data_IF_451212751003
#
_entry.id   IF_451212751003
#
_cell.length_a   1.000
_cell.length_b   1.000
_cell.length_c   1.000
_cell.angle_alpha   90.00
_cell.angle_beta   90.00
_cell.angle_gamma   90.00
#
_symmetry.space_group_name_H-M   'P 1'
#
loop_
_entity.id
_entity.type
_entity.pdbx_description
1 polymer ?
#
# COMPACT_ATOMS: atom_id res chain seq x y z
N UNK A 1 6.75 13.65 -5.56
CA UNK A 1 7.60 12.45 -5.08
C UNK A 1 6.74 11.48 -4.97
N UNK A 2 6.49 10.34 -5.37
CA UNK A 2 5.61 9.22 -5.51
C UNK A 2 5.99 8.20 -4.85
N UNK A 3 5.54 7.18 -4.22
CA UNK A 3 5.19 5.98 -3.74
C UNK A 3 5.35 5.50 -4.77
N UNK A 4 5.73 3.80 -5.46
CA UNK A 4 5.67 2.90 -6.57
C UNK A 4 5.43 2.12 -5.32
N UNK A 5 4.64 0.83 -5.72
CA UNK A 5 4.27 -0.06 -4.77
C UNK A 5 4.44 -1.32 -5.85
N UNK A 6 5.00 -2.14 -5.96
CA UNK A 6 4.77 -3.53 -6.71
C UNK A 6 5.06 -4.87 -6.07
N UNK A 7 4.60 -6.21 -7.30
CA UNK A 7 5.12 -6.90 -6.82
C UNK A 7 5.27 -7.75 -7.45
N UNK A 8 6.77 -8.60 -7.09
CA UNK A 8 7.97 -9.90 -8.14
C UNK A 8 7.54 -11.43 -8.11
N UNK A 9 8.05 -11.96 -8.97
CA UNK A 9 8.40 -13.26 -8.61
C UNK A 9 9.95 -13.08 -9.26
N UNK A 10 10.87 -13.74 -8.76
CA UNK A 10 12.07 -14.11 -9.58
C UNK A 10 11.78 -15.54 -10.25
N UNK A 11 11.99 -15.31 -11.26
CA UNK A 11 12.24 -16.84 -12.39
C UNK A 11 13.19 -17.23 -12.60
N UNK A 12 14.19 -18.22 -13.00
CA UNK A 12 15.58 -18.07 -13.54
C UNK A 12 16.01 -17.16 -13.89
N UNK A 13 16.43 -16.23 -12.42
CA UNK A 13 17.51 -15.16 -12.80
C UNK A 13 16.47 -14.04 -13.59
N UNK A 14 15.20 -14.03 -14.41
CA UNK A 14 14.49 -13.03 -14.26
C UNK A 14 13.25 -12.40 -13.59
N UNK A 15 13.53 -11.26 -13.51
CA UNK A 15 11.92 -10.67 -12.56
C UNK A 15 10.51 -10.76 -13.73
N UNK A 16 9.75 -10.70 -13.03
CA UNK A 16 8.32 -10.85 -13.47
C UNK A 16 7.32 -10.14 -12.85
N UNK A 17 6.95 -8.90 -12.67
CA UNK A 17 6.18 -8.15 -12.36
C UNK A 17 4.60 -8.64 -12.54
N UNK A 18 4.16 -8.84 -11.32
CA UNK A 18 3.06 -9.61 -11.43
C UNK A 18 1.63 -8.82 -10.79
N UNK A 19 2.50 -6.80 -10.41
CA UNK A 19 1.64 -5.69 -9.57
C UNK A 19 2.63 -4.68 -9.55
N UNK A 20 2.03 -3.37 -10.53
CA UNK A 20 1.83 -2.00 -10.20
C UNK A 20 1.53 -1.30 -9.46
N UNK A 21 1.26 -0.12 -8.83
CA UNK A 21 0.94 1.07 -8.24
C UNK A 21 1.60 2.00 -8.09
N UNK A 22 1.52 3.07 -8.51
CA UNK A 22 1.87 4.39 -8.16
C UNK A 22 0.81 4.87 -7.41
N UNK A 23 1.24 6.57 -6.20
CA UNK A 23 0.73 6.98 -5.17
C UNK A 23 1.43 8.24 -5.11
N UNK A 24 0.58 9.23 -4.61
CA UNK A 24 1.14 10.35 -3.73
C UNK A 24 2.49 10.39 -2.82
N UNK A 25 3.08 10.73 -1.58
CA UNK A 25 3.77 10.37 -0.66
C UNK A 25 2.78 11.43 0.13
N UNK A 26 2.35 12.24 -0.07
CA UNK A 26 0.99 12.74 0.37
C UNK A 26 0.24 12.37 1.41
N UNK A 27 0.13 11.02 0.81
CA UNK A 27 -0.82 10.47 1.44
C UNK A 27 0.09 9.31 3.13
N UNK A 28 1.04 9.66 3.01
CA UNK A 28 1.78 9.16 4.18
C UNK A 28 1.21 9.38 5.62
N UNK A 29 0.82 10.25 6.02
CA UNK A 29 0.28 10.69 7.09
C UNK A 29 -1.06 9.85 7.30
N UNK A 30 -2.12 10.11 6.07
CA UNK A 30 -3.22 8.82 6.69
C UNK A 30 -3.11 7.57 6.73
N UNK A 31 -2.08 7.01 5.83
CA UNK A 31 -1.32 5.82 6.25
C UNK A 31 -1.23 5.28 7.38
N UNK A 32 -0.41 6.31 8.03
CA UNK A 32 0.03 6.14 9.33
C UNK A 32 -1.38 5.99 10.24
N UNK A 33 -1.66 6.77 9.92
CA UNK A 33 -3.31 6.99 11.19
C UNK A 33 -4.14 5.47 11.02
N UNK A 34 -4.06 5.15 9.59
CA UNK A 34 -4.61 3.91 9.22
C UNK A 34 -3.74 2.69 9.73
N UNK A 35 -2.63 2.98 10.61
CA UNK A 35 -1.79 1.79 10.46
C UNK A 35 -1.00 0.78 9.31
N UNK A 36 -0.67 1.15 8.37
CA UNK A 36 -0.52 0.41 7.14
C UNK A 36 0.54 1.28 6.61
N UNK A 37 0.98 2.36 7.05
CA UNK A 37 2.53 3.22 6.65
C UNK A 37 3.60 2.44 6.29
N UNK A 38 3.55 1.42 7.34
CA UNK A 38 4.62 0.87 7.10
C UNK A 38 4.73 -0.41 6.14
N UNK A 39 3.84 -1.28 6.11
CA UNK A 39 3.27 -2.14 5.06
C UNK A 39 3.56 -1.77 4.05
N UNK A 40 2.88 -0.35 3.21
CA UNK A 40 3.26 0.29 1.89
C UNK A 40 4.11 0.97 1.64
N UNK A 41 4.84 1.69 2.75
CA UNK A 41 6.23 2.78 2.48
C UNK A 41 7.31 1.88 2.99
N UNK A 42 7.48 1.00 3.85
CA UNK A 42 8.78 0.66 4.41
C UNK A 42 8.76 -0.61 4.64
N UNK A 43 8.25 -1.56 4.15
CA UNK A 43 7.89 -3.36 4.72
C UNK A 43 9.35 -3.62 5.02
N UNK A 44 10.13 -3.65 4.54
CA UNK A 44 11.97 -3.73 4.94
C UNK A 44 11.86 -3.80 6.61
N UNK A 45 11.73 -2.66 7.24
CA UNK A 45 11.57 -1.88 8.52
C UNK A 45 11.10 -2.41 9.38
N UNK A 46 9.85 -4.00 9.23
CA UNK A 46 9.20 -4.89 9.99
C UNK A 46 9.64 -6.17 9.49
N UNK A 47 10.71 -6.06 8.72
CA UNK A 47 10.90 -7.77 7.51
C UNK A 47 9.71 -8.32 7.14
N UNK A 48 9.27 -7.84 6.83
CA UNK A 48 7.74 -8.01 5.61
C UNK A 48 8.46 -8.41 4.43
N UNK A 49 8.47 -8.96 3.54
CA UNK A 49 9.22 -9.63 2.28
C UNK A 49 8.04 -9.65 1.47
N UNK A 50 7.11 -10.27 1.51
CA UNK A 50 6.03 -11.41 0.98
C UNK A 50 4.44 -10.56 0.95
N UNK A 51 4.04 -10.24 -0.38
CA UNK A 51 2.33 -9.79 -0.21
C UNK A 51 1.91 -10.43 0.98
N UNK A 52 2.04 -12.02 1.27
CA UNK A 52 1.18 -12.70 2.32
C UNK A 52 2.02 -12.03 3.87
N UNK A 53 2.92 -11.07 4.05
CA UNK A 53 3.47 -10.51 5.31
C UNK A 53 2.62 -9.49 5.73
N UNK A 54 2.01 -8.82 5.19
CA UNK A 54 1.53 -7.66 5.38
C UNK A 54 -0.30 -7.69 5.30
N UNK A 55 -1.17 -8.63 4.57
CA UNK A 55 -2.60 -9.06 4.02
C UNK A 55 -3.22 -8.41 5.12
N UNK A 56 -2.77 -9.07 6.78
CA UNK A 56 -3.24 -8.93 8.12
C UNK A 56 -3.48 -7.33 8.04
N UNK A 57 -2.08 -6.78 8.10
CA UNK A 57 -1.72 -4.98 8.29
C UNK A 57 -3.11 -4.61 7.27
N UNK A 58 -2.94 -4.49 6.28
CA UNK A 58 -3.88 -3.81 5.15
C UNK A 58 -5.26 -4.55 5.37
N UNK A 59 -5.67 -5.11 5.65
CA UNK A 59 -7.06 -5.78 5.81
C UNK A 59 -7.65 -4.91 7.20
N UNK A 60 -6.77 -4.73 8.29
CA UNK A 60 -7.22 -4.02 9.47
C UNK A 60 -7.15 -2.44 8.95
N UNK A 61 -6.05 -1.86 8.37
CA UNK A 61 -6.29 -0.86 8.02
C UNK A 61 -7.36 0.01 6.73
N UNK A 62 -7.13 -1.03 6.01
CA UNK A 62 -9.02 -0.77 4.93
C UNK A 62 -10.01 -0.63 5.60
N UNK A 63 -10.57 -1.69 6.36
CA UNK A 63 -11.80 -1.58 7.18
C UNK A 63 -11.46 -0.08 8.18
N UNK A 64 -10.53 0.04 8.44
CA UNK A 64 -10.69 1.55 9.45
C UNK A 64 -10.71 2.84 8.30
N UNK A 65 -10.08 2.84 7.64
CA UNK A 65 -10.50 4.12 6.41
C UNK A 65 -11.89 3.83 5.94
N UNK A 66 -12.24 2.49 5.67
CA UNK A 66 -13.86 2.50 4.92
C UNK A 66 -14.69 2.94 6.42
N UNK A 67 -14.54 2.93 7.80
CA UNK A 67 -15.33 2.87 8.98
C UNK A 67 -15.43 4.25 8.99
N UNK A 68 -14.42 5.23 9.05
CA UNK A 68 -14.53 6.21 9.51
C UNK A 68 -13.84 7.36 8.09
N UNK A 69 -14.69 7.44 7.24
CA UNK A 69 -14.38 8.29 6.00
C UNK A 69 -14.16 10.04 6.61
N UNK A 70 -15.19 10.54 6.78
CA UNK A 70 -15.05 11.58 7.87
C UNK A 70 -13.93 11.74 8.69
N UNK A 71 -13.39 11.15 9.15
CA UNK A 71 -11.95 11.29 10.26
C UNK A 71 -11.04 11.38 8.93
N UNK A 72 -10.41 10.08 8.02
CA UNK A 72 -9.48 10.00 7.07
C UNK A 72 -9.85 11.63 6.04
N UNK A 73 -10.96 12.00 5.83
CA UNK A 73 -10.82 12.98 4.57
C UNK A 73 -9.63 14.66 5.09
N UNK A 74 -10.00 14.34 6.66
CA UNK A 74 -9.22 15.64 7.04
C UNK A 74 -7.49 15.24 6.84
N UNK A 75 -7.14 14.28 6.39
CA UNK A 75 -5.66 14.17 5.58
C UNK A 75 -5.44 14.52 4.37
N UNK A 76 -6.80 14.58 3.82
CA UNK A 76 -6.37 15.22 2.38
C UNK A 76 -5.51 16.23 2.28
N UNK A 77 -4.67 16.04 0.83
CA UNK A 77 -3.86 17.28 0.71
C UNK A 77 -4.27 18.32 -0.09
N UNK A 78 -3.84 19.89 0.62
CA UNK A 78 -4.54 21.08 0.23
C UNK A 78 -4.22 21.10 -1.40
N UNK A 79 -3.25 20.88 -2.09
CA UNK A 79 -3.10 20.33 -3.44
C UNK A 79 -3.87 19.79 -4.09
N UNK A 80 -4.89 18.99 -3.93
CA UNK A 80 -5.61 18.03 -4.35
C UNK A 80 -5.02 16.67 -4.65
N UNK A 81 -3.56 16.57 -4.66
CA UNK A 81 -2.67 14.82 -4.80
C UNK A 81 -2.98 14.91 -3.67
N UNK A 82 -3.37 13.64 -2.53
CA UNK A 82 -3.38 12.55 -2.01
C UNK A 82 -4.40 13.02 -1.34
N UNK A 83 -5.56 12.55 -1.98
CA UNK A 83 -6.81 12.40 -1.75
C UNK A 83 -7.01 11.06 -1.12
N UNK A 84 -8.24 10.96 -0.24
CA UNK A 84 -8.74 9.75 0.79
C UNK A 84 -9.54 9.26 -0.50
N UNK A 85 -10.32 9.53 -1.58
CA UNK A 85 -10.98 9.03 -2.45
C UNK A 85 -10.14 8.19 -3.23
N UNK A 86 -8.60 8.36 -3.48
CA UNK A 86 -7.61 7.98 -4.35
C UNK A 86 -6.84 6.91 -3.59
N UNK A 87 -7.19 7.26 -1.99
CA UNK A 87 -6.30 6.22 -1.58
C UNK A 87 -6.90 4.87 -1.05
N UNK A 88 -8.31 5.10 -0.91
CA UNK A 88 -8.95 3.58 -0.62
C UNK A 88 -9.09 3.08 -1.55
N UNK A 89 -9.55 3.01 -2.92
CA UNK A 89 -9.23 1.88 -3.93
C UNK A 89 -7.88 1.32 -4.38
N UNK A 90 -6.79 2.22 -3.91
CA UNK A 90 -5.05 2.14 -4.03
C UNK A 90 -4.69 0.80 -2.37
N UNK A 91 -5.24 0.74 -1.76
CA UNK A 91 -4.99 -0.13 -0.35
C UNK A 91 -5.67 -1.36 -0.81
N UNK A 92 -7.20 -1.27 -1.45
CA UNK A 92 -8.29 -2.03 -1.75
C UNK A 92 -7.30 -3.06 -2.89
N UNK A 93 -6.67 -2.43 -3.99
CA UNK A 93 -5.84 -3.09 -4.93
C UNK A 93 -4.90 -3.71 -4.69
N UNK A 94 -3.89 -2.96 -3.83
CA UNK A 94 -2.36 -3.84 -3.06
C UNK A 94 -3.30 -5.32 -1.97
N UNK A 95 -4.30 -4.44 -1.40
CA UNK A 95 -4.66 -5.39 -0.44
C UNK A 95 -5.25 -7.19 -1.57
N UNK A 96 -5.61 -7.23 -2.63
CA UNK A 96 -6.30 -7.95 -3.67
C UNK A 96 -5.19 -8.69 -4.32
N UNK A 97 -4.14 -8.13 -4.82
CA UNK A 97 -2.84 -8.40 -5.34
C UNK A 97 -1.98 -9.38 -4.09
N UNK A 98 -1.92 -8.75 -2.94
CA UNK A 98 -1.10 -9.65 -1.95
C UNK A 98 -1.67 -10.94 -1.62
N UNK A 99 -2.90 -10.85 -1.79
CA UNK A 99 -3.92 -12.02 -1.85
C UNK A 99 -3.64 -12.95 -2.76
N UNK A 100 -3.65 -12.27 -4.11
CA UNK A 100 -3.67 -13.05 -5.19
C UNK A 100 -2.10 -13.82 -5.07
N UNK A 101 -0.90 -13.12 -4.85
CA UNK A 101 0.05 -13.29 -5.29
C UNK A 101 0.73 -13.27 -3.45
N UNK A 102 0.66 -14.13 -2.90
CA UNK A 102 0.92 -14.07 -1.52
C UNK A 102 2.07 -14.23 -1.47
N UNK A 103 3.18 -15.07 -2.34
CA UNK A 103 4.50 -15.87 -2.16
C UNK A 103 5.10 -14.33 -3.51
N UNK A 104 4.70 -13.58 -4.31
CA UNK A 104 5.23 -12.15 -4.50
C UNK A 104 6.16 -11.42 -3.51
N UNK A 105 7.50 -11.56 -3.97
CA UNK A 105 8.18 -9.94 -3.14
C UNK A 105 7.53 -8.57 -3.06
N UNK A 106 7.61 -8.02 -2.38
CA UNK A 106 7.00 -6.53 -2.47
C UNK A 106 7.91 -5.81 -2.26
N UNK A 107 8.24 -4.91 -3.46
CA UNK A 107 9.29 -4.13 -3.84
C UNK A 107 8.65 -2.44 -3.55
N UNK A 108 9.09 -1.49 -3.37
CA UNK A 108 9.07 -0.29 -2.95
C UNK A 108 10.10 0.76 -3.44
N UNK A 109 9.79 1.67 -4.34
CA UNK A 109 10.36 3.05 -4.57
C UNK A 109 9.45 4.04 -4.00
N UNK A 110 10.53 5.41 -3.45
CA UNK A 110 9.98 6.07 -3.06
C UNK A 110 10.77 7.65 -2.92
#
# INVERSE_FOLDING_TARGET
>A
MSLDFSLEYECDGNKIEVFDRNITHNLGKMAAQAGIYFALWRPKEKGWEKGKDIIETLEKGLKKLKAKPVFYKKFNAENGWGMYKYFVPFVEECLNACKEYPNAKIIVSR
#
